data_IF_089957305436
#
_entry.id   IF_089957305436
#
_cell.length_a   1.000
_cell.length_b   1.000
_cell.length_c   1.000
_cell.angle_alpha   90.00
_cell.angle_beta   90.00
_cell.angle_gamma   90.00
#
_symmetry.space_group_name_H-M   'P 1'
#
loop_
_entity.id
_entity.type
_entity.pdbx_description
1 polymer ?
#
# COMPACT_ATOMS: atom_id res chain seq x y z
N UNK A 1 20.62 -9.13 -1.74
CA UNK A 1 20.52 -7.65 -0.98
C UNK A 1 21.24 -6.62 -1.38
N UNK A 2 22.42 -6.61 -1.50
CA UNK A 2 23.42 -5.17 -1.46
C UNK A 2 23.21 -4.75 -2.94
N UNK A 3 23.19 -5.32 -3.75
CA UNK A 3 22.75 -4.89 -4.99
C UNK A 3 21.81 -3.85 -5.52
N UNK A 4 20.20 -4.16 -4.66
CA UNK A 4 19.17 -3.78 -4.49
C UNK A 4 19.25 -2.04 -3.74
N UNK A 5 19.98 -2.32 -2.61
CA UNK A 5 20.23 -1.29 -1.59
C UNK A 5 20.89 -0.14 -1.73
N UNK A 6 22.34 -0.69 -2.66
CA UNK A 6 23.10 0.70 -3.82
C UNK A 6 22.60 0.71 -4.66
N UNK A 7 21.35 0.44 -5.71
CA UNK A 7 21.28 0.87 -6.71
C UNK A 7 20.05 1.63 -6.27
N UNK A 8 18.90 1.70 -5.03
CA UNK A 8 18.05 2.56 -5.30
C UNK A 8 18.54 3.37 -3.86
N UNK A 9 19.86 4.02 -3.53
CA UNK A 9 20.04 4.36 -2.22
C UNK A 9 19.94 6.25 -2.62
N UNK A 10 20.23 6.64 -3.69
CA UNK A 10 19.72 8.05 -4.02
C UNK A 10 18.15 8.32 -4.12
N UNK A 11 17.34 7.41 -4.78
CA UNK A 11 16.21 7.38 -4.72
C UNK A 11 15.71 7.67 -3.51
N UNK A 12 15.86 6.48 -3.14
CA UNK A 12 15.54 6.57 -0.99
C UNK A 12 15.66 8.05 -0.26
N UNK A 13 17.05 8.09 -0.50
CA UNK A 13 17.34 9.80 -0.13
C UNK A 13 15.99 10.81 -0.46
N UNK A 14 16.11 10.57 -1.21
CA UNK A 14 15.04 11.98 -2.12
C UNK A 14 13.88 11.80 -1.83
N UNK A 15 13.36 10.58 -1.58
CA UNK A 15 11.92 9.71 -1.25
C UNK A 15 11.72 10.44 -0.08
N UNK A 16 12.50 10.53 1.28
CA UNK A 16 12.78 10.78 2.43
C UNK A 16 12.62 12.00 2.62
N UNK A 17 13.43 12.73 2.30
CA UNK A 17 13.02 14.21 1.79
C UNK A 17 12.31 15.07 1.20
N UNK A 18 11.16 14.25 0.60
CA UNK A 18 10.04 14.53 0.31
C UNK A 18 9.12 15.64 1.38
N UNK A 19 8.57 16.59 0.74
CA UNK A 19 8.12 18.01 1.71
C UNK A 19 7.04 16.95 2.84
N UNK A 20 5.89 16.15 2.47
CA UNK A 20 4.94 15.20 3.34
C UNK A 20 6.31 14.70 4.35
N UNK A 21 6.98 13.64 3.43
CA UNK A 21 8.06 12.71 4.99
C UNK A 21 8.62 13.78 5.32
N UNK A 22 9.18 14.80 5.41
CA UNK A 22 9.88 15.87 6.24
C UNK A 22 8.97 16.39 6.80
N UNK A 23 7.72 16.65 6.82
CA UNK A 23 6.80 17.28 7.94
C UNK A 23 6.24 15.96 8.55
N UNK A 24 6.41 14.86 8.23
CA UNK A 24 5.67 13.74 8.92
C UNK A 24 6.97 13.23 10.27
N UNK A 25 7.91 13.84 9.84
CA UNK A 25 9.65 13.29 10.74
C UNK A 25 9.26 14.05 11.55
N UNK A 26 8.68 15.43 11.49
CA UNK A 26 8.67 16.38 12.72
C UNK A 26 7.58 16.11 13.40
N UNK A 27 6.48 15.40 12.81
CA UNK A 27 5.18 15.80 13.64
C UNK A 27 4.70 16.35 13.50
N UNK A 28 4.99 17.29 11.79
CA UNK A 28 3.77 18.55 11.44
C UNK A 28 2.73 17.82 10.35
N UNK A 29 1.80 16.62 10.91
CA UNK A 29 1.46 15.95 9.83
C UNK A 29 -0.28 16.04 10.10
N UNK A 30 -1.49 16.59 9.74
CA UNK A 30 -2.80 16.61 10.38
C UNK A 30 -2.90 15.32 10.43
N UNK A 31 -4.22 14.58 10.81
CA UNK A 31 -4.86 13.61 10.81
C UNK A 31 -5.60 13.44 9.67
N UNK A 32 -5.87 14.35 8.71
CA UNK A 32 -6.35 13.89 7.44
C UNK A 32 -5.37 13.70 6.34
N UNK A 33 -4.19 14.54 6.44
CA UNK A 33 -3.01 14.33 5.80
C UNK A 33 -2.06 12.10 6.08
N UNK A 34 -2.68 12.20 7.51
CA UNK A 34 -2.19 10.46 7.65
C UNK A 34 -3.69 9.98 7.25
N UNK A 35 -4.66 10.04 7.47
CA UNK A 35 -5.76 9.66 6.69
C UNK A 35 -5.71 9.00 5.47
N UNK A 36 -5.41 10.01 4.53
CA UNK A 36 -4.82 9.63 3.23
C UNK A 36 -3.84 9.18 2.79
N UNK A 37 -2.63 9.18 3.47
CA UNK A 37 -1.92 8.16 3.00
C UNK A 37 -1.96 7.15 3.54
N UNK A 38 -2.59 6.66 4.66
CA UNK A 38 -2.94 5.20 5.47
C UNK A 38 -3.97 4.47 4.30
N UNK A 39 -5.05 5.11 3.13
CA UNK A 39 -6.00 5.22 2.53
C UNK A 39 -5.20 4.59 1.53
N UNK A 40 -4.27 5.34 1.01
CA UNK A 40 -3.28 5.26 -0.03
C UNK A 40 -2.68 3.91 -0.42
N UNK A 41 -1.76 3.70 0.99
CA UNK A 41 -1.02 2.41 1.39
C UNK A 41 -2.16 1.05 1.74
N UNK A 42 -3.61 1.23 1.58
CA UNK A 42 -4.74 0.16 1.94
C UNK A 42 -4.52 -0.58 0.28
N UNK A 43 -4.73 0.61 -0.80
CA UNK A 43 -5.05 0.06 -2.30
C UNK A 43 -3.68 -0.47 -3.25
N UNK A 44 -2.54 0.30 -2.47
CA UNK A 44 -1.34 -0.48 -3.06
C UNK A 44 -1.12 -1.57 -2.70
N UNK A 45 -1.19 -2.02 -0.70
CA UNK A 45 -1.15 -3.65 -0.36
C UNK A 45 -2.02 -4.20 -0.99
N UNK A 46 -3.26 -4.03 -1.23
CA UNK A 46 -4.25 -4.50 -1.75
C UNK A 46 -3.66 -5.18 -2.97
N UNK A 47 -3.78 -4.25 -3.78
CA UNK A 47 -2.86 -4.56 -5.42
C UNK A 47 -1.78 -5.73 -5.38
N UNK A 48 -0.65 -5.09 -4.24
CA UNK A 48 -0.03 -5.58 -4.39
C UNK A 48 0.45 -7.06 -3.75
N UNK A 49 -0.71 -7.50 -2.74
CA UNK A 49 -0.74 -8.57 -2.14
C UNK A 49 -1.52 -9.59 -3.00
N UNK A 50 -2.22 -9.13 -3.35
CA UNK A 50 -3.28 -9.73 -4.96
C UNK A 50 -2.36 -10.61 -5.79
N UNK A 51 -1.00 -9.70 -6.07
CA UNK A 51 -0.23 -10.73 -7.17
C UNK A 51 0.72 -11.33 -6.59
N UNK A 52 1.23 -10.58 -5.44
CA UNK A 52 1.81 -12.25 -4.06
C UNK A 52 0.85 -13.41 -4.42
N UNK A 53 -0.06 -13.28 -3.84
CA UNK A 53 -1.10 -14.60 -4.08
C UNK A 53 -1.15 -15.45 -4.95
N UNK A 54 -1.38 -14.60 -6.60
CA UNK A 54 -1.22 -14.82 -8.03
C UNK A 54 0.35 -16.06 -7.97
N UNK A 55 1.37 -15.26 -7.57
CA UNK A 55 2.73 -15.74 -8.03
C UNK A 55 2.86 -16.63 -6.83
N UNK A 56 2.76 -16.67 -5.65
CA UNK A 56 2.80 -17.62 -4.59
C UNK A 56 3.91 -18.84 -4.77
N UNK A 57 3.68 -19.61 -6.17
CA UNK A 57 3.81 -20.80 -6.57
C UNK A 57 4.65 -20.58 -7.79
N UNK A 58 5.82 -19.30 -7.59
CA UNK A 58 6.38 -18.80 -8.84
C UNK A 58 7.88 -18.73 -8.23
N UNK A 59 8.37 -19.80 -8.74
CA UNK A 59 9.84 -20.56 -8.27
C UNK A 59 10.84 -19.13 -8.16
N UNK A 60 10.67 -17.75 -9.03
CA UNK A 60 11.28 -16.34 -8.90
C UNK A 60 11.00 -15.46 -7.74
N UNK A 61 9.50 -15.71 -6.82
CA UNK A 61 8.70 -15.31 -6.00
C UNK A 61 8.93 -15.81 -4.40
N UNK A 62 8.70 -17.18 -5.18
CA UNK A 62 8.15 -18.39 -3.70
C UNK A 62 9.47 -18.20 -2.42
N UNK A 63 10.48 -17.96 -2.59
CA UNK A 63 11.38 -17.66 -1.84
C UNK A 63 10.98 -16.69 -0.83
N UNK A 64 10.68 -15.56 -1.31
CA UNK A 64 9.75 -14.43 -0.34
C UNK A 64 8.27 -14.56 0.12
N UNK A 65 7.68 -15.40 0.12
CA UNK A 65 6.37 -15.37 -0.14
C UNK A 65 6.34 -15.63 1.51
N UNK A 66 5.86 -14.64 2.75
CA UNK A 66 5.71 -14.22 4.21
C UNK A 66 4.76 -13.60 4.47
N UNK A 67 3.61 -14.28 3.94
CA UNK A 67 2.42 -13.82 4.19
C UNK A 67 1.59 -13.58 5.82
N UNK A 68 1.93 -14.33 6.74
CA UNK A 68 1.47 -14.19 8.01
C UNK A 68 2.41 -13.18 8.84
N UNK A 69 3.52 -12.68 8.30
CA UNK A 69 4.60 -11.71 8.60
C UNK A 69 4.64 -10.45 7.84
N UNK A 70 4.18 -10.19 7.01
CA UNK A 70 4.79 -9.68 6.05
C UNK A 70 3.40 -8.67 5.14
N UNK A 71 1.88 -9.50 5.11
CA UNK A 71 1.08 -8.81 4.45
C UNK A 71 0.09 -8.13 5.75
N UNK A 72 -0.08 -6.83 5.24
CA UNK A 72 -0.39 -5.24 5.74
C UNK A 72 -2.20 -5.51 5.70
N UNK A 73 -2.45 -5.88 4.38
CA UNK A 73 -3.44 -5.70 4.56
C UNK A 73 -4.71 -5.76 5.34
N UNK A 74 -5.13 -6.32 5.99
CA UNK A 74 -6.04 -6.86 7.15
C UNK A 74 -5.78 -5.91 8.46
N UNK A 75 -4.19 -5.38 8.35
CA UNK A 75 -3.93 -4.36 9.49
C UNK A 75 -4.40 -3.08 8.90
N UNK A 76 -4.48 -2.89 8.04
CA UNK A 76 -4.11 -1.63 7.54
C UNK A 76 -6.03 -1.29 6.96
N UNK A 77 -7.04 -2.82 6.94
CA UNK A 77 -8.44 -2.56 7.12
C UNK A 77 -8.90 -1.96 8.90
N UNK A 78 -8.28 -2.34 10.01
CA UNK A 78 -8.33 -2.29 10.77
C UNK A 78 -7.84 -0.78 11.41
N UNK A 79 -6.87 -0.63 10.61
CA UNK A 79 -6.36 1.03 10.61
C UNK A 79 -7.30 2.30 10.21
N UNK A 80 -8.20 1.49 9.37
CA UNK A 80 -9.19 2.74 8.57
C UNK A 80 -10.43 2.83 9.10
N UNK A 81 -10.65 1.42 9.21
CA UNK A 81 -11.92 0.83 10.25
C UNK A 81 -11.83 2.24 11.58
N UNK A 82 -10.84 2.17 12.22
CA UNK A 82 -10.71 3.24 13.28
C UNK A 82 -10.60 4.61 13.12
N UNK A 83 -10.30 5.16 11.99
CA UNK A 83 -10.15 6.77 11.41
C UNK A 83 -11.43 7.30 10.41
N UNK A 84 -11.86 6.42 9.65
CA UNK A 84 -13.27 6.67 9.01
C UNK A 84 -14.20 6.01 9.89
N UNK A 85 -14.08 4.93 10.49
CA UNK A 85 -15.33 4.31 11.04
C UNK A 85 -15.53 3.25 9.88
N UNK A 86 -16.80 2.46 10.26
CA UNK A 86 -17.63 1.25 9.67
C UNK A 86 -18.25 1.73 7.88
N UNK A 87 -18.08 2.68 7.97
CA UNK A 87 -18.86 3.30 6.43
C UNK A 87 -17.66 3.20 5.29
N UNK A 88 -16.32 3.34 5.96
CA UNK A 88 -14.93 3.08 4.96
C UNK A 88 -15.21 2.16 4.55
N UNK A 89 -15.55 1.15 4.91
CA UNK A 89 -14.94 -0.40 4.57
C UNK A 89 -16.21 -0.98 3.16
N UNK A 90 -16.96 0.27 3.32
CA UNK A 90 -18.70 0.22 2.42
C UNK A 90 -17.63 0.89 0.91
N UNK A 91 -16.86 1.95 1.53
CA UNK A 91 -16.38 2.76 0.42
C UNK A 91 -15.46 1.98 -0.30
N UNK A 92 -14.60 1.08 0.17
CA UNK A 92 -13.69 1.00 -0.31
C UNK A 92 -13.87 -0.08 -1.40
N UNK A 93 -14.99 -0.88 -0.83
CA UNK A 93 -15.80 -2.03 -1.85
C UNK A 93 -16.37 -1.41 -3.09
N UNK A 94 -16.89 0.00 -2.87
CA UNK A 94 -17.51 0.13 -4.08
C UNK A 94 -16.80 1.13 -4.90
N UNK A 95 -15.44 2.02 -4.32
CA UNK A 95 -14.63 2.28 -5.24
C UNK A 95 -13.30 1.35 -5.94
N UNK A 96 -12.71 0.29 -5.15
CA UNK A 96 -12.33 -0.59 -5.72
C UNK A 96 -13.11 -1.49 -7.12
N UNK A 97 -13.99 -1.72 -6.78
CA UNK A 97 -15.57 -2.45 -7.69
C UNK A 97 -15.28 -1.33 -9.18
N UNK A 98 -15.62 0.32 -8.99
CA UNK A 98 -15.40 0.83 -9.88
C UNK A 98 -14.32 1.03 -10.70
N UNK A 99 -13.37 0.94 -10.14
CA UNK A 99 -11.79 1.19 -10.60
C UNK A 99 -11.25 -0.01 -11.17
N UNK A 100 -11.24 -1.32 -10.64
CA UNK A 100 -10.94 -2.62 -11.68
C UNK A 100 -12.02 -2.72 -12.67
N UNK A 101 -13.23 -2.38 -12.94
CA UNK A 101 -14.24 -2.46 -13.73
C UNK A 101 -14.11 -1.63 -14.81
N UNK A 102 -13.35 -0.68 -14.55
CA UNK A 102 -13.05 0.80 -15.21
C UNK A 102 -11.64 0.30 -15.88
N UNK A 103 -10.99 -0.15 -14.96
CA UNK A 103 -9.09 -0.82 -15.73
C UNK A 103 -8.91 -2.00 -16.49
N UNK A 104 -10.11 -2.82 -16.19
CA UNK A 104 -10.32 -3.89 -16.87
C UNK A 104 -10.89 -3.98 -18.38
N UNK A 105 -11.61 -2.43 -18.51
CA UNK A 105 -12.18 -2.07 -19.57
C UNK A 105 -11.02 -1.63 -20.65
N UNK A 106 -10.06 -1.11 -19.97
CA UNK A 106 -8.89 -0.32 -20.99
C UNK A 106 -7.56 -1.81 -21.74
N UNK A 107 -8.12 -3.03 -20.96
CA UNK A 107 -7.24 -4.07 -21.40
C UNK A 107 -7.90 -4.61 -21.97
N UNK A 108 -8.97 -5.03 -22.94
CA UNK A 108 -9.42 -5.51 -24.38
C UNK A 108 -9.75 -4.53 -24.88
#
# INVERSE_FOLDING_TARGET
SEALKEATKEVHVQAENTDFMRNFQKGQVSLDEFKLVMSSLYFVYEALEEEINRNKDNPVFSPVYFPLELHRKDALEEDLEYFYGTPFLRWALIAGCALITLMGLYIF
#
